data_IF_359478808269
#
_entry.id   IF_359478808269
#
_cell.length_a   1.000
_cell.length_b   1.000
_cell.length_c   1.000
_cell.angle_alpha   90.00
_cell.angle_beta   90.00
_cell.angle_gamma   90.00
#
_symmetry.space_group_name_H-M   'P 1'
#
loop_
_entity.id
_entity.type
_entity.pdbx_description
1 polymer ?
#
# COMPACT_ATOMS: atom_id res chain seq x y z
N UNK A 1 -5.93 -13.62 53.35
CA UNK A 1 -5.72 -12.16 53.30
C UNK A 1 -4.60 -12.19 51.67
N UNK A 2 -3.64 -13.01 52.51
CA UNK A 2 -2.57 -13.21 50.85
C UNK A 2 -2.95 -13.89 49.82
N UNK A 3 -3.97 -14.52 49.62
CA UNK A 3 -4.68 -15.45 48.49
C UNK A 3 -5.55 -14.61 47.67
N UNK A 4 -6.31 -13.88 48.47
CA UNK A 4 -6.93 -13.12 47.77
C UNK A 4 -6.31 -11.82 47.29
N UNK A 5 -5.16 -11.08 47.87
CA UNK A 5 -4.32 -10.26 47.16
C UNK A 5 -3.98 -10.54 45.17
N UNK A 6 -3.53 -12.17 45.57
CA UNK A 6 -2.97 -12.63 44.56
C UNK A 6 -3.98 -12.90 43.47
N UNK A 7 -5.18 -13.36 43.49
CA UNK A 7 -6.71 -13.53 43.08
C UNK A 7 -6.82 -12.54 42.32
N UNK A 8 -7.08 -11.18 43.19
CA UNK A 8 -7.59 -9.77 42.24
C UNK A 8 -6.34 -9.29 41.82
N UNK A 9 -4.67 -9.72 41.85
CA UNK A 9 -3.63 -9.23 41.23
C UNK A 9 -3.45 -10.31 39.76
N UNK A 10 -4.10 -11.63 39.91
CA UNK A 10 -4.01 -12.28 39.03
C UNK A 10 -5.23 -11.66 37.69
N UNK A 11 -6.63 -11.45 38.18
CA UNK A 11 -7.51 -11.31 37.40
C UNK A 11 -6.72 -9.23 37.03
N UNK A 12 -6.51 -8.43 37.77
CA UNK A 12 -5.99 -7.26 36.85
C UNK A 12 -4.88 -7.76 36.19
N UNK A 13 -4.08 -8.50 35.73
CA UNK A 13 -3.10 -8.67 34.71
C UNK A 13 -4.08 -9.43 34.08
N UNK A 14 -5.17 -10.38 33.92
CA UNK A 14 -6.06 -10.90 33.06
C UNK A 14 -6.94 -9.99 32.28
N UNK A 15 -7.28 -8.76 32.58
CA UNK A 15 -8.17 -7.68 32.21
C UNK A 15 -7.24 -6.66 31.66
N UNK A 16 -6.04 -6.65 32.16
CA UNK A 16 -4.85 -5.70 31.79
C UNK A 16 -4.67 -6.00 30.52
N UNK A 17 -4.17 -7.44 30.11
CA UNK A 17 -3.45 -8.02 29.04
C UNK A 17 -4.65 -7.32 27.80
N UNK A 18 -5.88 -7.62 27.85
CA UNK A 18 -6.97 -7.08 26.66
C UNK A 18 -6.76 -5.94 26.47
N UNK A 19 -6.15 -4.80 27.44
CA UNK A 19 -6.31 -3.20 27.59
C UNK A 19 -4.30 -2.71 27.28
N UNK A 20 -3.29 -3.69 26.87
CA UNK A 20 -1.96 -3.31 26.79
C UNK A 20 -2.49 -3.52 25.18
N UNK A 21 -3.16 -4.17 24.75
CA UNK A 21 -3.17 -4.94 23.03
C UNK A 21 -3.97 -3.64 21.88
N UNK A 22 -2.84 -3.29 21.48
CA UNK A 22 -2.64 -2.17 20.70
C UNK A 22 -2.82 -1.28 20.15
N UNK A 23 -2.05 0.02 20.92
CA UNK A 23 -1.71 1.04 20.09
C UNK A 23 -2.03 1.21 18.37
N UNK A 24 -3.39 2.21 18.09
CA UNK A 24 -3.17 2.74 17.04
C UNK A 24 -1.92 2.95 15.96
N UNK A 25 -2.34 2.07 14.74
CA UNK A 25 -1.22 2.43 13.70
C UNK A 25 -2.21 2.85 12.08
N UNK A 26 -1.33 3.78 12.06
CA UNK A 26 -1.24 4.34 10.49
C UNK A 26 -2.40 4.19 9.32
N UNK A 27 -3.29 5.08 9.17
CA UNK A 27 -3.76 5.18 8.29
C UNK A 27 -3.03 6.10 6.81
N UNK A 28 -2.24 5.31 5.91
CA UNK A 28 -1.56 5.73 5.19
C UNK A 28 -2.10 6.89 4.94
N UNK A 29 -1.23 8.35 4.34
CA UNK A 29 -1.68 8.92 3.52
C UNK A 29 -1.03 9.14 2.21
N UNK A 30 -1.46 9.30 1.10
CA UNK A 30 -1.00 9.28 -0.26
C UNK A 30 -1.32 10.08 -1.13
N UNK A 31 -0.41 10.55 -2.00
CA UNK A 31 -0.49 11.53 -2.97
C UNK A 31 -0.93 10.87 -4.35
N UNK A 32 -1.04 9.53 -4.37
CA UNK A 32 -1.09 8.62 -5.19
C UNK A 32 -0.52 8.87 -6.11
N UNK A 33 0.87 9.49 -6.51
CA UNK A 33 2.38 8.92 -7.14
C UNK A 33 2.99 8.13 -6.62
N UNK A 34 3.45 7.23 -7.53
CA UNK A 34 5.10 6.26 -7.48
C UNK A 34 5.75 6.60 -7.94
N UNK A 35 7.19 6.53 -7.39
CA UNK A 35 7.83 7.39 -8.11
C UNK A 35 9.55 6.67 -8.22
N UNK A 36 10.38 6.35 -8.96
CA UNK A 36 11.56 5.10 -9.00
C UNK A 36 12.73 6.19 -8.55
N UNK A 37 13.73 5.65 -8.35
CA UNK A 37 14.79 6.37 -7.60
C UNK A 37 15.75 7.81 -8.00
N UNK A 38 15.18 7.43 -9.45
CA UNK A 38 15.94 8.55 -10.65
C UNK A 38 14.55 9.89 -10.38
N UNK A 39 13.60 9.74 -9.28
CA UNK A 39 12.50 11.03 -9.23
C UNK A 39 11.60 11.14 -10.77
N UNK A 40 11.23 9.65 -11.55
CA UNK A 40 10.76 9.78 -12.69
C UNK A 40 9.32 8.82 -11.68
N UNK A 41 7.87 10.34 -12.31
CA UNK A 41 6.86 9.37 -11.83
C UNK A 41 6.50 8.03 -12.77
N UNK A 42 6.00 7.05 -12.19
CA UNK A 42 5.85 5.83 -13.13
C UNK A 42 4.44 5.70 -12.83
N UNK A 43 4.04 6.26 -12.25
CA UNK A 43 1.86 6.39 -11.84
C UNK A 43 1.29 6.88 -11.16
N UNK A 44 0.45 7.10 -11.95
CA UNK A 44 -0.25 8.24 -10.71
C UNK A 44 -1.81 7.61 -10.76
N UNK A 45 -2.23 7.21 -9.56
CA UNK A 45 -4.05 6.88 -9.30
C UNK A 45 -4.93 8.21 -9.86
N UNK A 46 -5.93 8.07 -10.71
CA UNK A 46 -6.41 9.02 -11.38
C UNK A 46 -7.53 10.02 -9.82
N UNK A 47 -7.90 9.35 -8.65
CA UNK A 47 -8.74 9.59 -7.63
C UNK A 47 -7.72 10.59 -6.67
N UNK A 48 -6.64 10.99 -7.14
CA UNK A 48 -5.80 11.37 -6.00
C UNK A 48 -5.27 12.68 -6.14
N UNK A 49 -4.75 13.81 -5.19
CA UNK A 49 -4.13 14.98 -5.37
C UNK A 49 -2.71 15.16 -6.35
N UNK A 50 -2.33 13.85 -6.76
CA UNK A 50 -1.36 13.91 -7.51
C UNK A 50 -2.01 14.46 -9.04
N UNK A 51 -3.01 13.24 -9.28
CA UNK A 51 -3.65 13.31 -10.57
C UNK A 51 -4.43 14.59 -11.17
N UNK A 52 -5.02 15.19 -9.56
CA UNK A 52 -6.33 16.21 -9.89
C UNK A 52 -5.20 17.71 -9.64
N UNK A 53 -3.67 17.71 -9.19
CA UNK A 53 -3.10 18.72 -9.61
C UNK A 53 -2.42 18.98 -11.16
N UNK A 54 -2.71 17.92 -12.01
CA UNK A 54 -2.13 17.75 -13.23
C UNK A 54 -0.09 16.68 -13.23
N UNK A 55 -0.39 16.23 -12.47
CA UNK A 55 1.03 15.59 -12.75
C UNK A 55 0.73 13.84 -13.77
N UNK A 56 1.30 13.72 -14.33
CA UNK A 56 1.12 12.41 -14.91
C UNK A 56 2.72 11.54 -15.02
N UNK A 57 2.52 10.38 -14.98
CA UNK A 57 3.88 9.12 -15.51
C UNK A 57 4.78 10.16 -16.74
N UNK A 58 6.30 9.59 -16.45
CA UNK A 58 7.25 10.04 -17.53
C UNK A 58 8.06 11.52 -17.03
N UNK A 59 7.08 12.34 -15.78
CA UNK A 59 7.25 13.75 -15.66
C UNK A 59 8.64 13.15 -14.60
N UNK A 60 9.77 13.97 -14.67
CA UNK A 60 10.75 14.17 -13.51
C UNK A 60 10.79 15.23 -12.51
N UNK A 61 11.21 14.63 -11.19
CA UNK A 61 10.70 15.61 -10.50
C UNK A 61 12.39 16.14 -10.02
N UNK A 62 12.51 17.55 -9.99
CA UNK A 62 13.89 18.36 -10.07
C UNK A 62 13.99 17.86 -8.65
N UNK A 63 13.24 18.86 -7.55
CA UNK A 63 13.46 19.30 -6.27
C UNK A 63 12.26 18.83 -5.51
N UNK A 64 11.93 18.23 -3.95
CA UNK A 64 10.67 18.97 -3.24
C UNK A 64 11.21 19.95 -2.06
N UNK A 65 10.60 20.41 -1.55
CA UNK A 65 10.03 21.54 -0.58
C UNK A 65 9.59 20.89 0.66
N UNK A 66 9.56 21.12 1.89
CA UNK A 66 8.69 20.71 2.79
C UNK A 66 7.87 22.36 2.67
N UNK A 67 6.81 22.12 4.28
CA UNK A 67 6.23 23.58 3.95
C UNK A 67 6.58 24.84 4.53
N UNK A 68 7.57 24.54 4.95
CA UNK A 68 8.59 25.51 5.41
C UNK A 68 10.05 26.12 4.62
N UNK A 69 9.57 25.18 3.34
CA UNK A 69 10.96 25.39 1.79
C UNK A 69 11.76 25.10 1.98
N UNK A 70 12.15 24.32 3.13
CA UNK A 70 13.57 23.38 3.01
C UNK A 70 13.38 22.27 1.71
N UNK A 71 14.92 21.96 1.95
CA UNK A 71 14.60 21.31 0.42
C UNK A 71 14.99 19.64 0.80
N UNK A 72 13.87 18.87 0.32
CA UNK A 72 14.80 17.83 0.36
C UNK A 72 15.75 16.84 0.47
N UNK A 73 16.10 16.29 0.51
CA UNK A 73 17.58 15.34 -0.05
C UNK A 73 17.04 14.39 -1.22
N UNK A 74 17.79 14.39 -2.34
CA UNK A 74 17.39 13.28 -3.07
C UNK A 74 16.94 11.92 -2.80
N UNK A 75 17.68 10.97 -2.01
CA UNK A 75 17.91 10.11 -1.64
C UNK A 75 16.36 9.88 -0.52
N UNK A 76 15.75 11.07 -0.07
CA UNK A 76 14.73 10.99 1.07
C UNK A 76 13.48 11.08 0.15
N UNK A 77 13.55 11.45 -0.76
CA UNK A 77 11.99 12.50 -1.86
C UNK A 77 11.33 10.98 -1.72
N UNK A 78 11.59 9.99 -2.24
CA UNK A 78 10.54 9.04 -2.39
C UNK A 78 9.73 8.65 -1.10
N UNK A 79 10.23 8.57 -0.03
CA UNK A 79 10.14 8.03 1.49
C UNK A 79 9.04 8.97 2.45
N UNK A 80 9.65 10.58 1.70
CA UNK A 80 9.04 12.17 1.69
C UNK A 80 7.18 12.00 0.94
N UNK A 81 7.27 11.98 0.26
CA UNK A 81 6.76 12.29 -1.11
C UNK A 81 5.39 10.75 -0.60
N UNK A 82 5.77 9.87 0.30
CA UNK A 82 4.90 8.88 0.67
C UNK A 82 4.45 9.20 2.23
N UNK A 83 5.34 9.83 3.00
CA UNK A 83 4.73 10.13 4.64
C UNK A 83 4.40 11.18 4.90
N UNK A 84 4.51 12.18 3.86
CA UNK A 84 4.24 13.76 4.42
C UNK A 84 2.65 14.08 5.09
N UNK A 85 2.87 14.82 6.02
CA UNK A 85 1.22 14.95 6.35
C UNK A 85 1.03 16.47 6.19
N UNK A 86 1.81 17.13 5.74
CA UNK A 86 1.87 18.38 5.70
C UNK A 86 2.18 19.13 4.12
N UNK A 87 1.69 20.09 3.56
CA UNK A 87 1.37 20.57 2.15
C UNK A 87 2.97 20.54 1.96
N UNK A 88 3.44 20.57 0.70
CA UNK A 88 4.72 19.83 0.03
C UNK A 88 5.18 20.78 -1.38
N UNK A 89 6.23 20.93 -2.16
CA UNK A 89 5.72 21.56 -3.41
C UNK A 89 6.67 21.10 -4.07
N UNK A 90 6.46 20.15 -4.76
CA UNK A 90 7.26 19.66 -6.35
C UNK A 90 7.62 20.60 -7.13
N UNK A 91 8.61 20.39 -7.13
CA UNK A 91 9.19 20.75 -8.70
C UNK A 91 9.83 20.25 -10.14
N UNK A 92 8.81 20.12 -11.21
CA UNK A 92 9.82 19.89 -12.24
C UNK A 92 10.06 20.92 -13.37
N UNK A 93 10.62 20.38 -14.04
CA UNK A 93 11.06 21.49 -15.28
C UNK A 93 10.06 22.54 -15.62
N UNK A 94 9.04 22.34 -15.73
CA UNK A 94 7.90 23.86 -16.44
C UNK A 94 7.21 24.27 -15.62
N UNK A 95 7.11 23.15 -14.55
CA UNK A 95 5.90 23.56 -13.31
C UNK A 95 6.41 23.11 -12.07
N UNK A 96 5.67 24.01 -10.79
CA UNK A 96 6.02 23.82 -9.66
C UNK A 96 4.51 23.81 -8.78
N UNK A 97 4.24 22.73 -8.05
CA UNK A 97 2.82 21.84 -7.81
C UNK A 97 2.59 22.25 -6.29
N UNK A 98 1.83 22.70 -5.47
CA UNK A 98 1.58 22.08 -4.10
C UNK A 98 0.93 20.97 -3.83
N UNK A 99 1.38 19.83 -3.10
CA UNK A 99 0.77 18.98 -2.76
C UNK A 99 -0.17 18.35 -1.68
N UNK A 100 -1.16 18.11 -1.35
CA UNK A 100 -1.28 17.40 0.52
C UNK A 100 -1.64 15.90 0.01
N UNK A 101 -1.06 14.98 0.52
CA UNK A 101 -0.91 13.75 0.80
C UNK A 101 -2.81 13.35 1.57
N UNK A 102 -3.71 12.74 0.47
CA UNK A 102 -5.16 12.75 1.19
C UNK A 102 -4.90 11.07 1.95
N UNK A 103 -5.35 10.84 3.02
CA UNK A 103 -5.69 9.85 4.00
C UNK A 103 -6.55 8.96 2.82
N UNK A 104 -5.94 7.81 3.18
CA UNK A 104 -6.73 6.39 2.19
C UNK A 104 -7.46 6.21 3.20
N UNK A 105 -9.05 6.47 3.25
CA UNK A 105 -10.52 6.26 4.39
C UNK A 105 -11.26 5.60 3.79
N UNK A 106 -10.98 4.84 2.26
CA UNK A 106 -11.72 3.32 1.06
C UNK A 106 -10.62 2.90 0.47
N UNK A 107 -11.11 1.63 0.47
CA UNK A 107 -10.36 0.63 -1.09
C UNK A 107 -10.62 1.19 -2.11
N UNK A 108 -11.97 1.60 -2.46
CA UNK A 108 -12.39 1.89 -3.75
C UNK A 108 -11.89 2.90 -4.20
N UNK A 109 -11.04 4.34 -3.88
CA UNK A 109 -10.09 5.26 -4.14
C UNK A 109 -8.85 4.83 -4.66
N UNK A 110 -8.33 4.00 -4.29
CA UNK A 110 -7.00 3.28 -4.69
C UNK A 110 -6.89 1.94 -5.43
N UNK A 111 -7.24 1.78 -7.04
CA UNK A 111 -7.04 1.04 -7.80
C UNK A 111 -7.27 1.26 -9.55
N UNK A 112 -7.12 2.60 -9.44
CA UNK A 112 -6.84 2.94 -11.24
C UNK A 112 -5.88 3.66 -11.61
N UNK A 113 -5.00 3.26 -12.11
CA UNK A 113 -3.87 4.15 -12.27
C UNK A 113 -3.23 4.33 -14.26
N UNK A 114 -2.95 5.31 -13.78
CA UNK A 114 -2.60 6.01 -15.06
C UNK A 114 -1.14 5.25 -14.87
N UNK A 115 -0.04 4.78 -16.12
CA UNK A 115 0.77 3.95 -16.08
C UNK A 115 1.64 4.44 -17.17
N UNK A 116 2.77 4.99 -16.66
CA UNK A 116 3.84 4.84 -17.87
C UNK A 116 4.50 3.76 -19.04
N UNK A 117 4.23 3.41 -20.09
CA UNK A 117 4.78 2.64 -20.98
C UNK A 117 3.34 2.70 -22.01
N UNK A 118 3.61 1.25 -22.51
CA UNK A 118 2.54 0.70 -23.48
C UNK A 118 1.35 -0.36 -22.83
N UNK A 119 0.32 -0.74 -22.95
CA UNK A 119 -0.37 -1.18 -22.60
C UNK A 119 0.26 -3.32 -22.54
N UNK A 120 0.33 -3.04 -23.54
CA UNK A 120 1.45 -4.87 -23.59
C UNK A 120 2.79 -4.88 -22.90
N UNK A 121 3.30 -3.95 -22.81
CA UNK A 121 4.68 -3.54 -21.93
C UNK A 121 4.18 -3.69 -20.31
N UNK A 122 3.12 -3.05 -20.10
CA UNK A 122 2.48 -2.79 -18.84
C UNK A 122 2.13 -3.99 -18.15
N UNK A 123 1.20 -5.19 -19.41
CA UNK A 123 0.82 -6.43 -18.95
C UNK A 123 1.99 -7.41 -18.77
N UNK A 124 2.83 -7.57 -19.49
CA UNK A 124 4.40 -7.99 -19.47
C UNK A 124 4.51 -7.60 -18.09
N UNK A 125 4.94 -6.55 -17.93
CA UNK A 125 5.52 -6.42 -16.51
C UNK A 125 5.00 -7.09 -15.02
N UNK A 126 3.91 -6.35 -15.15
CA UNK A 126 2.80 -6.78 -14.11
C UNK A 126 2.68 -8.31 -13.83
N UNK A 127 2.52 -9.05 -15.38
CA UNK A 127 2.70 -11.17 -14.85
C UNK A 127 4.26 -11.50 -14.46
N UNK A 128 5.17 -10.66 -15.05
CA UNK A 128 6.54 -10.54 -14.13
C UNK A 128 6.50 -9.92 -12.89
N UNK A 129 6.21 -8.85 -11.97
CA UNK A 129 6.39 -8.58 -11.16
C UNK A 129 5.57 -9.77 -10.32
N UNK A 130 4.35 -10.16 -10.49
CA UNK A 130 3.62 -10.92 -9.52
C UNK A 130 4.02 -11.80 -9.52
N UNK A 131 4.79 -12.80 -10.53
CA UNK A 131 5.27 -13.84 -10.74
C UNK A 131 6.28 -14.13 -10.06
N UNK A 132 7.49 -13.68 -10.37
CA UNK A 132 8.93 -13.13 -10.02
C UNK A 132 9.36 -12.65 -9.19
N UNK A 133 8.55 -11.37 -8.48
CA UNK A 133 9.26 -10.51 -6.98
C UNK A 133 8.80 -10.83 -6.40
N UNK A 134 9.53 -11.14 -5.10
CA UNK A 134 9.25 -11.96 -3.92
C UNK A 134 8.74 -11.39 -2.88
N UNK A 135 8.38 -9.89 -3.28
CA UNK A 135 7.52 -8.37 -2.26
C UNK A 135 5.69 -8.69 -2.63
N UNK A 136 5.89 -8.97 -3.94
CA UNK A 136 4.53 -9.10 -3.93
C UNK A 136 4.18 -10.26 -4.66
N UNK A 137 4.78 -11.55 -4.81
CA UNK A 137 4.56 -12.71 -5.71
C UNK A 137 3.76 -13.75 -4.24
N UNK A 138 4.47 -13.45 -3.20
CA UNK A 138 3.82 -14.01 -1.62
C UNK A 138 2.70 -13.77 -1.44
N UNK A 139 2.09 -12.33 -1.52
CA UNK A 139 1.26 -12.06 -1.12
C UNK A 139 0.02 -12.37 -2.68
N UNK A 140 0.23 -12.08 -3.60
CA UNK A 140 -0.53 -12.44 -4.48
C UNK A 140 -0.19 -13.34 -5.66
N UNK A 141 0.01 -14.24 -5.55
CA UNK A 141 0.18 -15.62 -6.19
C UNK A 141 -1.12 -15.96 -7.24
N UNK A 142 0.02 -15.63 -8.13
CA UNK A 142 -1.24 -15.71 -9.81
C UNK A 142 -2.20 -17.41 -9.62
N UNK A 143 -3.09 -17.23 -10.26
CA UNK A 143 -4.47 -18.09 -10.27
C UNK A 143 -4.85 -18.41 -11.62
N UNK A 144 -5.12 -17.55 -12.03
CA UNK A 144 -5.49 -17.05 -13.66
C UNK A 144 -4.61 -16.06 -14.41
N UNK A 145 -4.86 -16.18 -15.80
CA UNK A 145 -4.10 -15.32 -17.02
C UNK A 145 -5.41 -15.40 -17.95
N UNK A 146 -6.15 -14.04 -18.06
CA UNK A 146 -7.10 -14.04 -19.47
C UNK A 146 -5.80 -13.60 -20.40
N UNK A 147 -5.26 -13.87 -21.47
CA UNK A 147 -4.66 -12.82 -22.08
C UNK A 147 -5.05 -12.07 -23.24
N UNK A 148 -6.41 -12.41 -23.55
CA UNK A 148 -7.47 -11.67 -24.94
C UNK A 148 -7.88 -10.44 -23.75
N UNK A 149 -8.11 -10.44 -22.53
CA UNK A 149 -8.71 -9.41 -21.87
C UNK A 149 -7.45 -8.77 -20.71
N UNK A 150 -6.66 -9.04 -21.04
CA UNK A 150 -5.09 -8.51 -20.14
C UNK A 150 -5.79 -8.43 -18.65
N UNK A 151 -6.30 -9.81 -18.17
CA UNK A 151 -7.02 -9.79 -16.80
C UNK A 151 -5.57 -11.06 -16.22
N UNK A 152 -5.11 -10.30 -14.51
CA UNK A 152 -4.80 -11.68 -13.92
C UNK A 152 -5.44 -11.39 -12.56
N UNK A 153 -5.55 -12.75 -11.94
CA UNK A 153 -6.18 -13.21 -11.14
C UNK A 153 -5.34 -13.57 -10.00
N UNK A 154 -5.17 -13.51 -8.55
CA UNK A 154 -4.64 -13.82 -7.86
C UNK A 154 -5.09 -14.62 -6.58
N UNK A 155 -4.46 -15.37 -5.88
CA UNK A 155 -5.37 -15.59 -4.28
C UNK A 155 -3.63 -15.94 -3.64
N UNK A 156 -3.81 -15.62 -2.15
CA UNK A 156 -3.04 -15.70 -1.47
C UNK A 156 -3.56 -16.57 0.33
N UNK A 157 -3.02 -16.91 0.85
CA UNK A 157 -3.39 -17.46 2.21
C UNK A 157 -1.77 -17.21 2.63
N UNK A 158 -1.54 -16.29 3.90
CA UNK A 158 -0.22 -16.61 4.48
C UNK A 158 -0.25 -16.46 5.70
N UNK A 159 0.24 -17.06 6.50
CA UNK A 159 0.90 -17.13 8.22
C UNK A 159 2.19 -16.18 8.47
N UNK A 160 1.67 -15.07 9.17
CA UNK A 160 2.80 -14.35 10.19
C UNK A 160 3.77 -14.57 10.29
N UNK A 161 4.16 -15.99 10.56
CA UNK A 161 5.61 -16.53 10.80
C UNK A 161 6.26 -16.51 9.17
N UNK A 162 5.55 -16.56 7.96
CA UNK A 162 5.49 -16.50 6.53
C UNK A 162 6.09 -15.26 6.01
N UNK A 163 4.89 -14.16 6.19
CA UNK A 163 5.07 -12.64 6.50
C UNK A 163 4.92 -11.74 7.25
N UNK A 164 6.44 -11.08 7.98
CA UNK A 164 6.02 -10.09 8.98
C UNK A 164 5.55 -8.72 8.74
N UNK A 165 5.48 -8.86 6.78
CA UNK A 165 4.47 -7.40 6.72
C UNK A 165 3.41 -7.22 6.80
N UNK A 166 2.18 -8.58 7.00
CA UNK A 166 1.01 -8.56 6.91
C UNK A 166 0.65 -7.15 7.44
N UNK A 167 0.83 -6.27 8.46
CA UNK A 167 0.61 -4.99 9.03
C UNK A 167 0.91 -3.68 8.17
N UNK A 168 1.14 -3.88 7.49
CA UNK A 168 1.36 -2.82 5.98
C UNK A 168 0.08 -2.96 5.08
N UNK A 169 -0.06 -3.77 4.74
CA UNK A 169 -0.86 -4.14 3.53
C UNK A 169 -2.25 -3.66 3.80
N UNK A 170 -2.98 -3.69 5.57
CA UNK A 170 -4.37 -3.05 5.69
C UNK A 170 -4.44 -2.77 6.52
N UNK A 171 -5.69 -1.80 6.31
CA UNK A 171 -6.18 -1.11 7.17
C UNK A 171 -6.81 -1.30 7.99
N UNK A 172 -6.49 -1.86 8.98
CA UNK A 172 -6.88 -2.42 10.59
C UNK A 172 -7.63 -0.86 11.39
N UNK A 173 -8.95 -1.07 11.35
CA UNK A 173 -9.96 -0.40 11.92
C UNK A 173 -9.53 -0.60 13.61
N UNK A 174 -8.46 -0.65 14.16
CA UNK A 174 -8.88 -1.34 15.85
C UNK A 174 -9.37 -2.45 16.42
N UNK A 175 -8.54 -3.48 16.21
CA UNK A 175 -9.60 -5.04 16.40
C UNK A 175 -8.78 -5.35 17.73
N UNK A 176 -9.98 -5.50 18.54
CA UNK A 176 -9.65 -6.25 19.66
C UNK A 176 -9.37 -7.65 19.32
N UNK A 177 -7.99 -7.85 19.87
CA UNK A 177 -7.10 -9.22 19.66
C UNK A 177 -5.91 -9.24 20.26
N UNK A 178 -5.06 -10.65 20.06
CA UNK A 178 -3.19 -10.48 20.76
C UNK A 178 -3.09 -10.68 20.05
N UNK A 179 -2.98 -10.49 18.53
CA UNK A 179 -2.20 -10.22 17.10
C UNK A 179 -2.55 -10.62 16.07
N UNK A 180 -2.13 -10.38 14.70
CA UNK A 180 -2.44 -11.13 13.52
C UNK A 180 -1.60 -12.43 13.39
N UNK A 181 -2.54 -13.23 12.94
CA UNK A 181 -2.08 -14.92 12.73
C UNK A 181 -2.16 -15.19 11.12
N UNK A 182 -3.01 -14.31 10.28
CA UNK A 182 -2.66 -15.04 8.95
C UNK A 182 -3.68 -13.97 8.25
N UNK A 183 -3.19 -13.35 6.62
CA UNK A 183 -4.02 -12.48 5.64
C UNK A 183 -4.62 -13.57 4.23
N UNK A 184 -5.11 -13.40 4.40
CA UNK A 184 -6.43 -14.05 2.78
C UNK A 184 -6.41 -12.58 2.19
N UNK A 185 -6.01 -13.05 0.51
CA UNK A 185 -5.79 -12.28 -0.14
C UNK A 185 -6.30 -12.03 -1.54
N UNK A 186 -7.38 -11.64 -2.12
CA UNK A 186 -7.69 -12.18 -3.78
C UNK A 186 -7.64 -10.97 -4.30
N UNK A 187 -6.79 -11.08 -5.15
CA UNK A 187 -6.73 -9.60 -6.20
C UNK A 187 -7.02 -9.88 -7.56
N UNK A 188 -6.94 -8.76 -8.62
CA UNK A 188 -7.75 -8.63 -9.33
C UNK A 188 -6.94 -7.21 -10.16
N UNK A 189 -6.35 -7.47 -10.95
CA UNK A 189 -5.67 -6.87 -11.83
C UNK A 189 -5.64 -6.60 -13.29
N UNK A 190 -6.71 -5.72 -13.88
CA UNK A 190 -6.57 -5.77 -15.75
C UNK A 190 -5.92 -4.01 -16.01
N UNK A 191 -4.96 -4.48 -17.14
CA UNK A 191 -4.35 -3.41 -18.04
C UNK A 191 -5.24 -3.14 -19.20
N UNK A 192 -5.61 -2.15 -18.85
CA UNK A 192 -6.55 -1.44 -20.36
C UNK A 192 -5.19 -0.11 -21.14
N UNK A 193 -5.89 0.50 -21.86
CA UNK A 193 -5.76 1.49 -22.98
C UNK A 193 -6.77 2.95 -22.94
N UNK A 194 -6.77 4.04 -22.49
CA UNK A 194 -7.98 5.20 -23.53
C UNK A 194 -7.44 6.42 -23.82
N UNK A 195 -7.46 6.62 -24.70
CA UNK A 195 -7.76 8.59 -24.63
C UNK A 195 -5.89 8.74 -24.89
N UNK A 196 -5.02 7.30 -24.93
CA UNK A 196 -3.54 7.19 -25.35
C UNK A 196 -2.83 7.08 -24.11
N UNK A 197 -3.78 7.15 -23.03
CA UNK A 197 -3.11 6.50 -21.66
C UNK A 197 -3.24 4.62 -21.02
N UNK A 198 -2.21 4.86 -21.07
CA UNK A 198 -2.07 2.77 -20.71
C UNK A 198 -2.61 2.75 -18.73
N UNK A 199 -3.76 2.25 -18.46
CA UNK A 199 -4.77 2.12 -17.32
C UNK A 199 -4.29 0.77 -16.43
N UNK A 200 -4.02 0.85 -15.63
CA UNK A 200 -4.12 -0.36 -14.45
C UNK A 200 -5.08 -0.04 -13.22
N UNK A 201 -6.04 -1.18 -14.07
CA UNK A 201 -7.25 -1.21 -12.48
C UNK A 201 -6.77 -2.10 -11.65
N UNK A 202 -6.74 -2.43 -10.21
CA UNK A 202 -6.78 -3.38 -9.53
C UNK A 202 -7.69 -3.38 -8.53
N UNK A 203 -8.20 -4.29 -7.60
CA UNK A 203 -9.00 -4.72 -7.12
C UNK A 203 -8.63 -5.47 -5.86
N UNK A 204 -8.27 -5.33 -4.70
CA UNK A 204 -7.17 -5.77 -3.50
C UNK A 204 -8.34 -6.18 -2.89
N UNK A 205 -9.32 -7.92 -2.24
CA UNK A 205 -9.77 -7.84 -1.32
C UNK A 205 -9.29 -8.40 0.00
N UNK A 206 -9.15 -8.48 1.27
CA UNK A 206 -8.34 -8.46 2.41
C UNK A 206 -9.09 -9.04 3.34
N UNK A 207 -8.90 -9.93 4.08
CA UNK A 207 -9.05 -11.20 5.33
C UNK A 207 -7.66 -11.31 5.93
N UNK A 208 -8.15 -11.03 7.28
CA UNK A 208 -7.40 -10.98 8.97
C UNK A 208 -7.68 -11.65 9.21
N UNK A 209 -6.88 -12.91 9.62
CA UNK A 209 -7.09 -13.81 10.69
C UNK A 209 -6.72 -13.33 12.61
N UNK A 210 -7.45 -12.08 13.07
CA UNK A 210 -6.75 -12.28 14.58
C UNK A 210 -6.64 -13.06 15.68
N UNK A 211 -5.83 -13.52 16.28
CA UNK A 211 -5.69 -14.17 17.75
C UNK A 211 -6.35 -13.58 18.53
N UNK A 212 -7.14 -14.33 19.31
CA UNK A 212 -8.05 -13.43 20.31
C UNK A 212 -8.07 -14.73 21.49
N UNK A 213 -8.47 -14.16 22.83
CA UNK A 213 -8.15 -14.97 24.15
C UNK A 213 -9.58 -16.24 24.11
N UNK A 214 -10.05 -16.39 22.97
CA UNK A 214 -11.06 -17.40 22.74
C UNK A 214 -11.29 -18.41 21.21
N UNK A 215 -10.15 -17.96 20.51
CA UNK A 215 -9.52 -18.74 19.32
C UNK A 215 -9.57 -17.55 18.30
N UNK A 216 -9.41 -17.62 16.59
CA UNK A 216 -9.40 -17.05 15.51
C UNK A 216 -10.35 -16.53 15.16
N UNK A 217 -10.47 -15.06 14.99
CA UNK A 217 -11.45 -14.38 14.01
C UNK A 217 -10.74 -13.53 12.83
N UNK A 218 -11.43 -13.75 11.68
CA UNK A 218 -11.11 -13.39 10.28
C UNK A 218 -12.17 -11.92 10.31
N UNK A 219 -11.32 -11.31 9.92
CA UNK A 219 -12.17 -9.57 9.47
C UNK A 219 -11.42 -9.47 8.48
N UNK A 220 -12.71 -8.93 7.34
CA UNK A 220 -12.83 -8.77 6.34
C UNK A 220 -12.34 -6.61 6.78
N UNK A 221 -10.96 -6.12 5.88
CA UNK A 221 -10.34 -4.81 5.88
C UNK A 221 -9.84 -4.66 4.74
N UNK A 222 -9.91 -3.42 4.71
CA UNK A 222 -9.58 -2.61 3.22
C UNK A 222 -7.87 -2.72 3.44
N UNK A 223 -7.50 -2.63 1.70
CA UNK A 223 -5.95 -2.18 1.39
C UNK A 223 -5.94 -1.04 1.85
N UNK A 224 -4.92 -0.80 2.14
CA UNK A 224 -3.33 0.23 2.97
C UNK A 224 -2.87 0.63 1.60
N UNK A 225 -3.45 0.53 0.36
CA UNK A 225 -3.23 1.34 -1.02
C UNK A 225 -1.35 1.22 -0.85
N UNK A 226 -0.67 0.26 -0.22
CA UNK A 226 0.73 -0.29 -0.36
C UNK A 226 1.15 -1.77 -0.97
N UNK A 227 0.07 -2.11 -1.20
CA UNK A 227 0.33 -3.88 -1.70
C UNK A 227 0.15 -2.93 -3.01
N UNK A 228 -0.80 -2.41 -3.51
CA UNK A 228 -0.92 -1.51 -5.27
C UNK A 228 0.46 -0.78 -5.35
N UNK A 229 0.67 0.03 -4.53
CA UNK A 229 1.84 0.50 -4.83
C UNK A 229 3.11 -0.19 -5.12
N UNK A 230 3.43 -1.67 -4.30
CA UNK A 230 4.61 -2.21 -4.53
C UNK A 230 4.34 -3.07 -5.88
N UNK A 231 2.92 -3.63 -6.45
CA UNK A 231 2.80 -3.98 -7.62
C UNK A 231 3.52 -2.78 -8.59
N UNK A 232 3.32 -1.64 -8.65
CA UNK A 232 3.23 -0.82 -9.47
C UNK A 232 5.23 -1.08 -9.80
N UNK A 233 5.24 -0.39 -8.13
CA UNK A 233 7.26 -0.50 -7.94
C UNK A 233 7.97 -1.64 -8.76
N UNK A 234 7.28 -3.01 -8.81
CA UNK A 234 7.88 -4.08 -8.82
C UNK A 234 7.64 -4.17 -10.19
N UNK A 235 6.97 -3.56 -10.89
CA UNK A 235 6.30 -3.52 -12.94
C UNK A 235 7.73 -2.81 -13.41
N UNK A 236 8.36 -1.86 -12.56
CA UNK A 236 9.21 -1.15 -12.89
C UNK A 236 10.79 -1.83 -12.52
N UNK A 237 11.17 -2.54 -12.08
CA UNK A 237 11.87 -3.60 -10.77
C UNK A 237 12.48 -2.34 -9.58
N UNK A 238 11.41 -1.83 -9.36
CA UNK A 238 12.15 -1.06 -8.15
C UNK A 238 11.80 -1.60 -6.75
N UNK A 239 12.97 -1.32 -5.88
CA UNK A 239 12.75 -1.70 -4.57
C UNK A 239 11.60 -1.29 -4.10
N UNK A 240 10.69 -1.87 -3.56
CA UNK A 240 9.39 -0.89 -2.30
C UNK A 240 10.28 -0.74 -1.36
N UNK A 241 8.98 1.12 -1.49
CA UNK A 241 9.72 2.25 -0.83
C UNK A 241 9.78 2.19 0.61
N UNK A 242 8.90 0.86 1.03
CA UNK A 242 8.77 1.07 2.71
C UNK A 242 9.43 0.04 3.19
N UNK A 243 10.31 -0.47 2.37
CA UNK A 243 11.24 -1.93 3.19
C UNK A 243 13.02 -1.30 2.89
N UNK A 244 12.67 -0.03 2.35
CA UNK A 244 14.09 0.67 2.92
C UNK A 244 14.17 1.14 4.25
#
# INVERSE_FOLDING_TARGET
MKTIRIIICFMAILIALPTICFAYRYSPRNSGMVVNQNLEVLAVNVNSPAYNAGIRPGEIIESVKDKDGKVIDKEDIRSFIFQSKDVYTVTFKDKSIQLKNERIDKSGDVGLFIIKGTKEDAFKNLFQALTFNPAVSTFLTVKNIDKDLMVITTYSHVDKKQAHDIEHHALLSGGKGLGITEETIDGTFAVGERDGYTLLKETIHQEIGIMSLFGSVDHSCESSGMLEREVIECMFGETPTHRE
#
